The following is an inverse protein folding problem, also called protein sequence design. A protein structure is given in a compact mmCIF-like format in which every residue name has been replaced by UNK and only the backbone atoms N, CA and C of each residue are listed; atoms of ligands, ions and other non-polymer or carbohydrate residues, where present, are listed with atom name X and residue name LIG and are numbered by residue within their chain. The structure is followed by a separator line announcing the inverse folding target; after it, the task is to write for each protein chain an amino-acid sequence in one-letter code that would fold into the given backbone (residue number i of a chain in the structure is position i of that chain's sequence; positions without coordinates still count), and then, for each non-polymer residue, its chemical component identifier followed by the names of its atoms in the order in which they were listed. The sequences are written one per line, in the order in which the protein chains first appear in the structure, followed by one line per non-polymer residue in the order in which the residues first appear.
data_IF_859397915611
#
_entry.id   IF_859397915611
#
_cell.length_a   1.000
_cell.length_b   1.000
_cell.length_c   1.000
_cell.angle_alpha   90.00
_cell.angle_beta   90.00
_cell.angle_gamma   90.00
#
_symmetry.space_group_name_H-M   'P 1'
#
loop_
_entity.id
_entity.type
_entity.pdbx_description
1 polymer ?
2 non-polymer ?
3 non-polymer ?
4 non-polymer ?
5 water ?
#
# COMPACT_ATOMS: atom_id res chain seq x y z
N UNK A 1 2.81 -1.22 19.93
CA UNK A 1 3.85 -1.97 19.20
C UNK A 1 5.09 -1.10 19.08
N UNK A 2 4.87 0.21 19.07
CA UNK A 2 5.97 1.15 18.91
C UNK A 2 6.92 1.12 20.11
N UNK A 3 6.38 0.72 21.27
CA UNK A 3 7.17 0.58 22.49
C UNK A 3 8.30 -0.42 22.28
N UNK A 4 7.97 -1.57 21.73
CA UNK A 4 8.93 -2.63 21.46
C UNK A 4 9.91 -2.24 20.35
N UNK A 5 9.41 -1.48 19.38
CA UNK A 5 10.24 -0.94 18.31
C UNK A 5 11.37 -0.13 18.89
N UNK A 6 11.02 0.78 19.79
CA UNK A 6 12.01 1.64 20.43
C UNK A 6 13.08 0.83 21.10
N UNK A 7 12.71 -0.22 21.81
CA UNK A 7 13.74 -0.91 22.55
C UNK A 7 14.60 -1.72 21.62
N UNK A 8 14.00 -2.34 20.59
CA UNK A 8 14.78 -3.10 19.62
C UNK A 8 15.72 -2.21 18.79
N UNK A 9 15.31 -0.96 18.57
CA UNK A 9 16.13 -0.02 17.81
C UNK A 9 17.43 0.27 18.58
N UNK A 10 17.28 0.46 19.89
CA UNK A 10 18.36 0.78 20.80
C UNK A 10 19.24 -0.45 21.09
N UNK A 11 18.63 -1.60 21.41
CA UNK A 11 19.40 -2.77 21.86
C UNK A 11 19.74 -3.80 20.79
N UNK A 12 19.10 -3.74 19.62
CA UNK A 12 19.16 -4.89 18.71
C UNK A 12 18.49 -4.69 17.35
N UNK A 13 19.01 -3.77 16.52
CA UNK A 13 18.26 -3.37 15.32
C UNK A 13 18.25 -4.42 14.21
N UNK A 14 19.10 -5.42 14.36
CA UNK A 14 19.16 -6.52 13.40
C UNK A 14 19.11 -7.77 14.25
N UNK A 15 17.98 -8.46 14.23
CA UNK A 15 17.66 -9.43 15.26
C UNK A 15 17.15 -10.77 14.73
N UNK A 16 17.85 -11.84 15.07
CA UNK A 16 17.43 -13.19 14.74
C UNK A 16 16.72 -13.85 15.92
N UNK A 17 15.49 -14.31 15.70
CA UNK A 17 14.68 -14.83 16.77
C UNK A 17 14.67 -16.35 16.75
N UNK A 18 15.58 -16.94 15.98
CA UNK A 18 15.58 -18.38 15.77
C UNK A 18 14.81 -18.86 14.53
N UNK A 19 14.04 -17.96 13.95
CA UNK A 19 13.16 -18.29 12.84
C UNK A 19 13.46 -17.49 11.57
N UNK A 20 13.35 -16.17 11.68
CA UNK A 20 13.69 -15.24 10.61
C UNK A 20 14.47 -14.05 11.14
N UNK A 21 14.99 -13.24 10.22
CA UNK A 21 15.71 -12.05 10.60
C UNK A 21 14.78 -10.85 10.60
N UNK A 22 14.99 -9.91 11.51
CA UNK A 22 14.16 -8.71 11.58
C UNK A 22 15.01 -7.45 11.72
N UNK A 23 14.60 -6.40 11.03
CA UNK A 23 15.38 -5.17 10.97
C UNK A 23 14.55 -4.00 11.46
N UNK A 24 15.13 -3.15 12.32
CA UNK A 24 14.32 -2.14 13.00
C UNK A 24 14.78 -0.70 12.78
N UNK A 25 16.03 -0.52 12.39
CA UNK A 25 16.54 0.84 12.25
C UNK A 25 16.49 1.30 10.79
N UNK A 26 16.44 2.60 10.59
CA UNK A 26 16.34 3.18 9.27
C UNK A 26 17.47 2.74 8.33
N UNK A 27 18.71 2.81 8.82
CA UNK A 27 19.87 2.55 7.99
C UNK A 27 19.86 1.15 7.39
N UNK A 28 19.57 0.15 8.22
CA UNK A 28 19.65 -1.22 7.76
C UNK A 28 18.40 -1.59 6.95
N UNK A 29 17.28 -0.93 7.28
CA UNK A 29 16.06 -1.10 6.52
C UNK A 29 16.27 -0.60 5.10
N UNK A 30 16.80 0.63 4.98
CA UNK A 30 16.96 1.22 3.67
C UNK A 30 17.91 0.38 2.83
N UNK A 31 18.94 -0.18 3.47
CA UNK A 31 19.91 -0.89 2.67
C UNK A 31 19.31 -2.22 2.19
N UNK A 32 18.49 -2.87 3.01
CA UNK A 32 17.86 -4.12 2.55
C UNK A 32 16.91 -3.88 1.38
N UNK A 33 16.14 -2.79 1.45
CA UNK A 33 15.22 -2.43 0.37
C UNK A 33 15.94 -2.06 -0.94
N UNK A 34 17.06 -1.37 -0.84
CA UNK A 34 17.73 -0.87 -2.04
C UNK A 34 18.58 -1.94 -2.72
N UNK A 35 19.32 -2.71 -1.94
CA UNK A 35 20.28 -3.64 -2.50
C UNK A 35 19.60 -4.86 -3.11
N UNK A 36 19.03 -4.70 -4.30
CA UNK A 36 18.29 -5.77 -4.95
C UNK A 36 19.17 -6.94 -5.35
N UNK A 37 20.48 -6.74 -5.42
CA UNK A 37 21.36 -7.83 -5.81
C UNK A 37 21.72 -8.76 -4.65
N UNK A 38 21.54 -8.29 -3.43
CA UNK A 38 21.80 -9.16 -2.29
C UNK A 38 20.48 -9.57 -1.62
N UNK A 39 19.49 -8.68 -1.65
CA UNK A 39 18.18 -8.95 -1.07
C UNK A 39 17.05 -9.07 -2.11
N UNK A 40 16.74 -10.31 -2.46
CA UNK A 40 15.75 -10.65 -3.49
C UNK A 40 14.27 -10.47 -3.08
N UNK A 41 13.45 -10.10 -4.06
CA UNK A 41 11.99 -10.06 -3.94
C UNK A 41 11.36 -11.30 -4.57
N UNK A 42 12.18 -12.19 -5.16
CA UNK A 42 11.64 -13.39 -5.82
C UNK A 42 11.30 -14.49 -4.78
N UNK A 43 10.20 -14.28 -4.07
CA UNK A 43 9.75 -15.16 -3.01
C UNK A 43 8.86 -16.32 -3.50
N UNK A 44 8.37 -16.24 -4.73
CA UNK A 44 7.39 -17.21 -5.22
C UNK A 44 7.95 -18.04 -6.36
N UNK A 45 9.25 -17.87 -6.62
CA UNK A 45 9.97 -18.55 -7.70
C UNK A 45 9.56 -18.10 -9.09
N UNK A 46 9.23 -16.81 -9.23
CA UNK A 46 8.83 -16.22 -10.51
C UNK A 46 9.93 -16.39 -11.58
N UNK A 47 11.17 -16.01 -11.26
CA UNK A 47 12.24 -16.11 -12.23
C UNK A 47 12.47 -17.56 -12.61
N UNK A 48 12.51 -18.43 -11.60
CA UNK A 48 12.74 -19.84 -11.81
C UNK A 48 11.66 -20.50 -12.70
N UNK A 49 10.45 -19.94 -12.74
CA UNK A 49 9.35 -20.52 -13.55
C UNK A 49 9.00 -19.76 -14.81
N UNK A 50 9.76 -18.70 -15.08
CA UNK A 50 9.40 -17.75 -16.14
C UNK A 50 9.28 -18.42 -17.52
N UNK A 51 10.28 -19.21 -17.87
CA UNK A 51 10.30 -19.90 -19.15
C UNK A 51 9.14 -20.90 -19.26
N UNK A 52 8.89 -21.71 -18.23
CA UNK A 52 7.76 -22.67 -18.30
C UNK A 52 6.38 -22.04 -18.22
N UNK A 53 6.25 -20.86 -17.63
CA UNK A 53 5.01 -20.09 -17.74
C UNK A 53 4.74 -19.68 -19.20
N UNK A 54 5.79 -19.15 -19.84
CA UNK A 54 5.67 -18.58 -21.17
C UNK A 54 5.48 -19.65 -22.24
N UNK A 55 6.15 -20.79 -22.07
CA UNK A 55 6.10 -21.81 -23.12
C UNK A 55 4.94 -22.79 -22.92
N UNK A 56 4.16 -22.61 -21.86
CA UNK A 56 2.96 -23.42 -21.63
C UNK A 56 3.13 -24.68 -20.80
N UNK A 57 4.34 -24.97 -20.33
CA UNK A 57 4.59 -26.20 -19.55
C UNK A 57 3.83 -26.16 -18.23
N UNK A 58 3.76 -24.98 -17.63
CA UNK A 58 2.90 -24.74 -16.49
C UNK A 58 1.53 -24.31 -16.99
N UNK A 59 0.53 -25.12 -16.72
CA UNK A 59 -0.82 -24.87 -17.25
C UNK A 59 -1.63 -24.13 -16.19
N UNK A 60 -1.45 -24.50 -14.92
CA UNK A 60 -2.19 -23.90 -13.80
C UNK A 60 -1.26 -23.43 -12.69
N UNK A 61 -1.51 -22.21 -12.17
CA UNK A 61 -0.86 -21.69 -10.97
C UNK A 61 -1.63 -20.45 -10.50
N UNK A 62 -1.28 -19.93 -9.33
CA UNK A 62 -1.97 -18.76 -8.77
C UNK A 62 -1.46 -17.44 -9.35
N UNK A 63 -2.26 -16.79 -10.22
CA UNK A 63 -1.75 -15.66 -11.01
C UNK A 63 -1.04 -14.59 -10.17
N UNK A 64 -1.46 -14.36 -8.93
CA UNK A 64 -0.90 -13.22 -8.20
C UNK A 64 0.43 -13.54 -7.54
N UNK A 65 0.95 -14.75 -7.78
CA UNK A 65 2.32 -15.10 -7.38
C UNK A 65 3.35 -14.53 -8.37
N UNK A 66 2.90 -14.26 -9.59
CA UNK A 66 3.83 -13.87 -10.62
C UNK A 66 3.51 -12.46 -11.11
N UNK A 67 3.91 -11.48 -10.30
CA UNK A 67 3.78 -10.09 -10.65
C UNK A 67 5.09 -9.39 -10.36
N UNK A 68 5.16 -8.12 -10.75
CA UNK A 68 6.33 -7.29 -10.50
C UNK A 68 6.71 -7.19 -9.02
N UNK A 69 5.75 -7.41 -8.13
CA UNK A 69 6.02 -7.24 -6.71
C UNK A 69 7.01 -8.29 -6.23
N UNK A 70 6.96 -9.46 -6.86
CA UNK A 70 7.80 -10.57 -6.45
C UNK A 70 8.80 -10.94 -7.57
N UNK A 71 9.54 -9.95 -8.04
CA UNK A 71 10.54 -10.22 -9.05
C UNK A 71 11.74 -9.31 -8.86
N UNK A 72 12.82 -9.62 -9.56
CA UNK A 72 14.07 -8.89 -9.49
C UNK A 72 14.38 -8.39 -10.90
N UNK A 73 15.38 -7.50 -11.02
CA UNK A 73 15.75 -7.11 -12.38
C UNK A 73 16.39 -8.27 -13.12
N UNK A 74 16.24 -8.32 -14.45
CA UNK A 74 15.55 -7.31 -15.28
C UNK A 74 14.03 -7.48 -15.35
N UNK A 75 13.54 -8.66 -14.99
CA UNK A 75 12.13 -8.99 -15.15
C UNK A 75 11.22 -7.95 -14.48
N UNK A 76 11.61 -7.48 -13.30
CA UNK A 76 10.84 -6.48 -12.62
C UNK A 76 10.74 -5.20 -13.44
N UNK A 77 11.89 -4.73 -13.93
CA UNK A 77 11.93 -3.47 -14.66
C UNK A 77 11.10 -3.63 -15.92
N UNK A 78 11.22 -4.78 -16.56
CA UNK A 78 10.42 -5.03 -17.76
C UNK A 78 8.93 -5.00 -17.46
N UNK A 79 8.48 -5.66 -16.40
CA UNK A 79 7.05 -5.63 -16.07
C UNK A 79 6.58 -4.20 -15.74
N UNK A 80 7.35 -3.51 -14.91
CA UNK A 80 6.96 -2.21 -14.41
C UNK A 80 6.91 -1.15 -15.50
N UNK A 81 7.80 -1.28 -16.47
CA UNK A 81 7.90 -0.24 -17.49
C UNK A 81 6.63 -0.14 -18.32
N UNK A 82 5.80 -1.19 -18.28
CA UNK A 82 4.53 -1.22 -18.99
C UNK A 82 3.43 -0.29 -18.43
N UNK A 83 3.53 0.13 -17.18
CA UNK A 83 2.47 0.98 -16.64
C UNK A 83 2.99 2.19 -15.88
N UNK A 84 4.32 2.30 -15.78
CA UNK A 84 4.94 3.40 -15.04
C UNK A 84 4.49 4.80 -15.48
N UNK A 85 4.22 4.97 -16.77
CA UNK A 85 3.83 6.28 -17.26
C UNK A 85 2.44 6.66 -16.73
N UNK A 86 1.51 5.72 -16.76
CA UNK A 86 0.15 5.92 -16.24
C UNK A 86 0.12 6.43 -14.80
N UNK A 87 0.97 5.86 -13.93
CA UNK A 87 0.93 6.22 -12.50
C UNK A 87 1.89 7.33 -12.10
N UNK A 88 2.48 8.00 -13.08
CA UNK A 88 3.37 9.11 -12.78
C UNK A 88 2.54 10.37 -12.50
N UNK A 89 3.09 11.29 -11.68
CA UNK A 89 2.42 12.54 -11.29
C UNK A 89 1.93 13.37 -12.48
N UNK A 90 2.77 13.44 -13.50
CA UNK A 90 2.45 14.19 -14.71
C UNK A 90 1.13 13.76 -15.34
N UNK A 91 0.94 12.45 -15.52
CA UNK A 91 -0.26 11.92 -16.16
C UNK A 91 -1.48 11.91 -15.24
N UNK A 92 -1.24 11.73 -13.95
CA UNK A 92 -2.34 11.57 -13.00
C UNK A 92 -3.09 12.88 -12.76
N UNK A 93 -2.36 13.99 -12.90
CA UNK A 93 -2.90 15.31 -12.69
C UNK A 93 -4.19 15.55 -13.48
N UNK A 94 -4.28 14.92 -14.64
CA UNK A 94 -5.53 14.83 -15.41
C UNK A 94 -6.75 14.56 -14.55
N UNK A 95 -6.56 13.70 -13.55
CA UNK A 95 -7.65 13.09 -12.83
C UNK A 95 -8.13 13.89 -11.62
N UNK A 96 -7.37 14.92 -11.26
CA UNK A 96 -7.68 15.75 -10.09
C UNK A 96 -9.15 16.18 -10.01
N UNK A 97 -9.75 16.51 -11.15
CA UNK A 97 -11.15 16.93 -11.18
C UNK A 97 -12.11 15.77 -10.85
N UNK A 98 -11.84 14.60 -11.42
CA UNK A 98 -12.67 13.43 -11.18
C UNK A 98 -12.67 13.04 -9.70
N UNK A 99 -11.47 13.03 -9.13
CA UNK A 99 -11.31 12.64 -7.74
C UNK A 99 -12.08 13.62 -6.88
N UNK A 100 -11.88 14.92 -7.14
CA UNK A 100 -12.49 15.98 -6.33
C UNK A 100 -14.02 15.97 -6.37
N UNK A 101 -14.60 15.58 -7.51
CA UNK A 101 -16.05 15.54 -7.62
C UNK A 101 -16.59 14.25 -7.06
N UNK A 102 -15.78 13.19 -7.13
CA UNK A 102 -16.17 11.92 -6.54
C UNK A 102 -16.17 12.05 -5.02
N UNK A 103 -15.11 12.70 -4.51
CA UNK A 103 -14.97 12.95 -3.08
C UNK A 103 -16.19 13.69 -2.55
N UNK A 104 -16.50 14.84 -3.15
CA UNK A 104 -17.67 15.64 -2.78
C UNK A 104 -18.96 14.86 -2.85
N UNK A 105 -19.17 14.16 -3.95
CA UNK A 105 -20.34 13.30 -4.10
C UNK A 105 -20.48 12.28 -2.94
N UNK A 106 -19.33 11.90 -2.36
CA UNK A 106 -19.32 10.92 -1.29
C UNK A 106 -19.61 11.60 0.03
N UNK A 107 -18.94 12.73 0.28
CA UNK A 107 -19.17 13.56 1.48
C UNK A 107 -20.67 13.90 1.65
N UNK A 108 -21.43 13.92 0.56
CA UNK A 108 -22.86 14.20 0.62
C UNK A 108 -23.64 13.11 1.34
N UNK A 109 -23.33 11.85 1.04
CA UNK A 109 -24.07 10.72 1.61
C UNK A 109 -23.84 10.56 3.12
N UNK A 110 -22.87 11.30 3.66
CA UNK A 110 -22.58 11.26 5.09
C UNK A 110 -23.65 11.95 5.92
N UNK A 111 -24.09 11.27 6.96
CA UNK A 111 -25.01 11.79 7.96
C UNK A 111 -24.21 12.35 9.15
N UNK A 112 -24.25 13.67 9.35
CA UNK A 112 -23.31 14.25 10.33
C UNK A 112 -23.68 13.96 11.80
N UNK A 113 -24.93 13.60 12.06
CA UNK A 113 -25.34 13.19 13.40
C UNK A 113 -24.51 11.97 13.85
N UNK A 114 -24.38 11.00 12.95
CA UNK A 114 -23.65 9.78 13.23
C UNK A 114 -23.39 9.05 11.92
N UNK A 115 -22.11 8.87 11.58
CA UNK A 115 -21.78 8.01 10.44
C UNK A 115 -20.39 7.39 10.56
N UNK A 116 -20.16 6.39 9.71
CA UNK A 116 -18.89 5.67 9.63
C UNK A 116 -18.11 6.18 8.41
N UNK A 117 -17.08 7.00 8.63
CA UNK A 117 -16.39 7.58 7.46
C UNK A 117 -15.51 6.56 6.73
N UNK A 118 -15.22 5.43 7.37
CA UNK A 118 -14.57 4.34 6.65
C UNK A 118 -15.54 3.81 5.59
N UNK A 119 -16.81 3.61 5.96
CA UNK A 119 -17.76 3.00 5.03
C UNK A 119 -18.26 3.98 3.93
N UNK A 120 -18.30 5.27 4.24
CA UNK A 120 -18.93 6.24 3.33
C UNK A 120 -17.91 6.94 2.46
N UNK A 121 -16.69 7.06 2.96
CA UNK A 121 -15.64 7.79 2.27
C UNK A 121 -14.39 6.94 1.97
N UNK A 122 -13.74 6.42 3.00
CA UNK A 122 -12.40 5.83 2.86
C UNK A 122 -12.35 4.57 2.00
N UNK A 123 -13.38 3.73 2.10
CA UNK A 123 -13.42 2.49 1.29
C UNK A 123 -13.84 2.74 -0.18
N UNK A 124 -14.95 3.48 -0.42
CA UNK A 124 -15.35 3.66 -1.81
C UNK A 124 -14.36 4.45 -2.67
N UNK A 125 -13.70 5.46 -2.10
CA UNK A 125 -12.96 6.40 -2.94
C UNK A 125 -11.86 5.70 -3.75
N UNK A 126 -10.97 4.91 -3.11
CA UNK A 126 -9.95 4.26 -3.92
C UNK A 126 -10.50 3.29 -4.96
N UNK A 127 -11.60 2.60 -4.63
CA UNK A 127 -12.18 1.64 -5.55
C UNK A 127 -12.74 2.33 -6.79
N UNK A 128 -13.35 3.49 -6.61
CA UNK A 128 -13.93 4.18 -7.75
C UNK A 128 -12.84 4.71 -8.69
N UNK A 129 -11.77 5.25 -8.11
CA UNK A 129 -10.71 5.83 -8.91
C UNK A 129 -9.96 4.78 -9.75
N UNK A 130 -9.59 3.66 -9.13
CA UNK A 130 -8.77 2.67 -9.81
C UNK A 130 -9.60 2.04 -10.92
N UNK A 131 -10.90 1.96 -10.68
CA UNK A 131 -11.81 1.44 -11.69
C UNK A 131 -11.85 2.36 -12.92
N UNK A 132 -11.83 3.67 -12.68
CA UNK A 132 -11.81 4.65 -13.75
C UNK A 132 -10.51 4.49 -14.55
N UNK A 133 -9.40 4.48 -13.84
CA UNK A 133 -8.09 4.37 -14.47
C UNK A 133 -7.94 3.09 -15.29
N UNK A 134 -8.54 2.01 -14.83
CA UNK A 134 -8.34 0.75 -15.50
C UNK A 134 -9.42 0.47 -16.53
N UNK A 135 -10.51 1.24 -16.49
CA UNK A 135 -11.59 1.00 -17.42
C UNK A 135 -12.44 -0.21 -17.08
N UNK A 136 -12.28 -0.74 -15.88
CA UNK A 136 -13.11 -1.86 -15.44
C UNK A 136 -14.32 -1.39 -14.63
N UNK A 137 -15.53 -1.82 -15.04
CA UNK A 137 -16.77 -1.33 -14.42
C UNK A 137 -17.03 -1.92 -13.05
N UNK A 138 -17.55 -1.13 -12.10
CA UNK A 138 -17.96 -1.69 -10.82
C UNK A 138 -19.39 -2.27 -10.92
N UNK A 139 -19.45 -3.52 -11.36
CA UNK A 139 -20.70 -4.24 -11.57
C UNK A 139 -21.40 -4.38 -10.25
N UNK A 140 -20.74 -5.05 -9.32
CA UNK A 140 -21.25 -5.23 -7.96
C UNK A 140 -20.39 -4.41 -7.01
N UNK A 141 -20.95 -3.33 -6.47
CA UNK A 141 -20.27 -2.52 -5.45
C UNK A 141 -19.76 -3.41 -4.32
N UNK A 142 -20.55 -4.40 -3.93
CA UNK A 142 -20.25 -5.26 -2.79
C UNK A 142 -19.07 -6.21 -3.02
N UNK A 143 -19.03 -6.88 -4.19
CA UNK A 143 -17.91 -7.78 -4.48
C UNK A 143 -16.56 -7.07 -4.67
N UNK A 144 -16.55 -5.82 -5.10
CA UNK A 144 -15.31 -5.07 -5.08
C UNK A 144 -14.77 -4.84 -3.68
N UNK A 145 -15.65 -4.54 -2.72
CA UNK A 145 -15.23 -4.41 -1.33
C UNK A 145 -14.70 -5.75 -0.85
N UNK A 146 -15.37 -6.83 -1.21
CA UNK A 146 -14.93 -8.14 -0.73
C UNK A 146 -13.59 -8.53 -1.33
N UNK A 147 -13.45 -8.36 -2.64
CA UNK A 147 -12.22 -8.72 -3.34
C UNK A 147 -11.04 -7.89 -2.81
N UNK A 148 -11.28 -6.59 -2.59
CA UNK A 148 -10.30 -5.71 -1.97
C UNK A 148 -9.80 -6.22 -0.62
N UNK A 149 -10.65 -6.98 0.07
CA UNK A 149 -10.35 -7.51 1.39
C UNK A 149 -9.60 -8.83 1.37
N UNK A 150 -9.50 -9.45 0.20
CA UNK A 150 -8.72 -10.66 0.03
C UNK A 150 -7.23 -10.43 0.23
N UNK A 151 -6.84 -9.17 0.30
CA UNK A 151 -5.45 -8.78 0.45
C UNK A 151 -5.08 -8.92 1.93
N UNK A 152 -3.97 -9.59 2.23
CA UNK A 152 -3.66 -9.97 3.61
C UNK A 152 -2.30 -10.65 3.75
N UNK A 153 -1.65 -10.49 4.91
CA UNK A 153 -0.50 -11.31 5.25
C UNK A 153 -0.95 -12.75 5.43
N UNK A 154 -0.35 -13.65 4.67
CA UNK A 154 -0.61 -15.08 4.82
C UNK A 154 0.59 -15.68 5.54
N UNK A 155 0.37 -16.32 6.68
CA UNK A 155 1.47 -16.95 7.40
C UNK A 155 1.93 -18.21 6.67
N UNK A 156 3.25 -18.41 6.61
CA UNK A 156 3.82 -19.56 5.93
C UNK A 156 3.93 -19.45 4.41
N UNK A 157 3.24 -18.49 3.80
CA UNK A 157 3.32 -18.28 2.35
C UNK A 157 3.90 -16.91 2.00
N UNK A 158 5.22 -16.72 2.23
CA UNK A 158 5.85 -15.40 2.06
C UNK A 158 5.74 -14.87 0.62
N UNK A 159 5.38 -13.60 0.48
CA UNK A 159 5.22 -13.03 -0.85
C UNK A 159 3.84 -13.25 -1.46
N UNK A 160 3.03 -14.11 -0.83
CA UNK A 160 1.60 -14.22 -1.16
C UNK A 160 0.78 -13.22 -0.34
N UNK A 161 0.06 -12.33 -1.00
CA UNK A 161 -0.76 -11.36 -0.28
C UNK A 161 -2.26 -11.46 -0.60
N UNK A 162 -2.64 -12.54 -1.28
CA UNK A 162 -4.06 -12.77 -1.54
C UNK A 162 -4.53 -14.07 -0.87
N UNK A 163 -5.64 -13.96 -0.14
CA UNK A 163 -6.35 -15.12 0.36
C UNK A 163 -7.10 -15.77 -0.79
N UNK A 164 -7.05 -17.10 -0.85
CA UNK A 164 -7.59 -17.81 -2.00
C UNK A 164 -9.07 -18.19 -1.75
N UNK A 165 -9.53 -19.30 -2.35
CA UNK A 165 -10.92 -19.74 -2.20
C UNK A 165 -11.86 -19.34 -3.32
N UNK A 166 -13.17 -19.42 -3.07
CA UNK A 166 -14.15 -19.17 -4.13
C UNK A 166 -14.31 -17.70 -4.43
N UNK A 167 -14.10 -16.85 -3.44
CA UNK A 167 -14.11 -15.41 -3.68
C UNK A 167 -12.99 -15.04 -4.67
N UNK A 168 -11.85 -15.72 -4.57
CA UNK A 168 -10.70 -15.48 -5.43
C UNK A 168 -11.00 -15.91 -6.87
N UNK A 169 -11.61 -17.09 -7.02
CA UNK A 169 -11.95 -17.60 -8.34
C UNK A 169 -12.92 -16.67 -9.06
N UNK A 170 -13.83 -16.05 -8.31
CA UNK A 170 -14.74 -15.06 -8.85
C UNK A 170 -13.97 -13.86 -9.42
N UNK A 171 -13.03 -13.34 -8.64
CA UNK A 171 -12.16 -12.25 -9.08
C UNK A 171 -11.54 -12.60 -10.43
N UNK A 172 -10.90 -13.76 -10.50
CA UNK A 172 -10.30 -14.20 -11.76
C UNK A 172 -11.30 -14.25 -12.91
N UNK A 173 -12.46 -14.84 -12.67
CA UNK A 173 -13.50 -14.89 -13.66
C UNK A 173 -13.88 -13.50 -14.14
N UNK A 174 -14.14 -12.59 -13.19
CA UNK A 174 -14.57 -11.24 -13.52
C UNK A 174 -13.54 -10.58 -14.43
N UNK A 175 -12.27 -10.84 -14.16
CA UNK A 175 -11.21 -10.19 -14.90
C UNK A 175 -11.13 -10.73 -16.34
N UNK A 176 -11.17 -12.05 -16.50
CA UNK A 176 -11.26 -12.62 -17.85
C UNK A 176 -12.41 -11.97 -18.64
N UNK A 177 -13.59 -11.89 -18.02
CA UNK A 177 -14.77 -11.34 -18.68
C UNK A 177 -14.67 -9.86 -19.07
N UNK A 178 -13.68 -9.13 -18.58
CA UNK A 178 -13.61 -7.71 -18.95
C UNK A 178 -12.26 -7.31 -19.53
N UNK A 179 -11.42 -8.30 -19.81
CA UNK A 179 -10.15 -8.09 -20.50
C UNK A 179 -10.25 -7.09 -21.63
N UNK A 180 -11.24 -7.30 -22.49
CA UNK A 180 -11.31 -6.54 -23.73
C UNK A 180 -12.19 -5.33 -23.58
N UNK A 181 -12.21 -4.76 -22.39
CA UNK A 181 -13.05 -3.59 -22.12
C UNK A 181 -12.20 -2.48 -21.51
N UNK A 182 -10.92 -2.77 -21.33
CA UNK A 182 -10.04 -1.89 -20.58
C UNK A 182 -9.52 -0.64 -21.29
N UNK A 183 -8.81 0.17 -20.51
CA UNK A 183 -8.14 1.35 -21.01
C UNK A 183 -6.79 1.00 -21.60
N UNK A 184 -5.95 2.02 -21.75
CA UNK A 184 -4.64 1.90 -22.35
C UNK A 184 -3.74 0.90 -21.59
N UNK A 185 -3.63 1.03 -20.28
CA UNK A 185 -2.75 0.16 -19.50
C UNK A 185 -3.18 -1.31 -19.65
N UNK A 186 -4.48 -1.57 -19.60
CA UNK A 186 -4.95 -2.94 -19.79
C UNK A 186 -4.61 -3.51 -21.19
N UNK A 187 -4.79 -2.72 -22.25
CA UNK A 187 -4.42 -3.17 -23.60
C UNK A 187 -2.95 -3.56 -23.69
N UNK A 188 -2.09 -2.78 -23.08
CA UNK A 188 -0.66 -3.05 -23.12
C UNK A 188 -0.34 -4.42 -22.52
N UNK A 189 -0.88 -4.67 -21.33
CA UNK A 189 -0.69 -5.97 -20.69
C UNK A 189 -1.28 -7.11 -21.53
N UNK A 190 -2.49 -6.93 -22.06
CA UNK A 190 -3.15 -7.98 -22.82
C UNK A 190 -2.39 -8.37 -24.10
N UNK A 191 -1.85 -7.37 -24.79
CA UNK A 191 -1.19 -7.56 -26.07
C UNK A 191 0.27 -7.94 -25.94
N UNK A 192 0.78 -7.87 -24.72
CA UNK A 192 2.17 -8.24 -24.45
C UNK A 192 2.43 -9.72 -24.67
N UNK A 193 3.69 -10.10 -24.59
CA UNK A 193 4.10 -11.50 -24.69
C UNK A 193 4.17 -12.23 -23.32
N UNK A 194 3.48 -11.71 -22.31
CA UNK A 194 3.35 -12.44 -21.04
C UNK A 194 2.44 -13.64 -21.18
N UNK A 195 2.62 -14.60 -20.30
CA UNK A 195 1.70 -15.72 -20.18
C UNK A 195 0.37 -15.23 -19.63
N UNK A 196 -0.71 -15.96 -19.89
CA UNK A 196 -2.03 -15.56 -19.42
C UNK A 196 -2.04 -15.46 -17.91
N UNK A 197 -1.39 -16.42 -17.27
CA UNK A 197 -1.20 -16.38 -15.82
C UNK A 197 -0.62 -15.02 -15.37
N UNK A 198 0.47 -14.57 -15.98
CA UNK A 198 1.04 -13.27 -15.62
C UNK A 198 0.14 -12.08 -15.94
N UNK A 199 -0.62 -12.17 -17.01
CA UNK A 199 -1.52 -11.07 -17.36
C UNK A 199 -2.56 -10.87 -16.27
N UNK A 200 -3.17 -11.97 -15.87
CA UNK A 200 -4.19 -11.94 -14.82
C UNK A 200 -3.58 -11.36 -13.57
N UNK A 201 -2.42 -11.90 -13.20
CA UNK A 201 -1.64 -11.42 -12.09
C UNK A 201 -1.40 -9.91 -12.17
N UNK A 202 -0.98 -9.43 -13.34
CA UNK A 202 -0.65 -8.02 -13.49
C UNK A 202 -1.91 -7.17 -13.19
N UNK A 203 -3.01 -7.50 -13.87
CA UNK A 203 -4.23 -6.71 -13.72
C UNK A 203 -4.78 -6.76 -12.30
N UNK A 204 -4.83 -7.96 -11.73
CA UNK A 204 -5.39 -8.12 -10.40
C UNK A 204 -4.61 -7.32 -9.39
N UNK A 205 -3.30 -7.35 -9.54
CA UNK A 205 -2.41 -6.57 -8.71
C UNK A 205 -2.78 -5.08 -8.75
N UNK A 206 -2.86 -4.49 -9.94
CA UNK A 206 -3.25 -3.09 -10.08
C UNK A 206 -4.69 -2.80 -9.59
N UNK A 207 -5.63 -3.67 -9.97
CA UNK A 207 -7.02 -3.47 -9.57
C UNK A 207 -7.23 -3.47 -8.05
N UNK A 208 -6.56 -4.38 -7.36
CA UNK A 208 -6.96 -4.71 -6.00
C UNK A 208 -5.96 -4.28 -4.94
N UNK A 209 -4.69 -4.60 -5.15
CA UNK A 209 -3.66 -4.47 -4.13
C UNK A 209 -3.59 -3.13 -3.44
N UNK A 210 -3.94 -2.05 -4.14
CA UNK A 210 -3.79 -0.73 -3.56
C UNK A 210 -5.01 -0.12 -2.86
N UNK A 211 -6.13 -0.85 -2.86
CA UNK A 211 -7.35 -0.30 -2.29
C UNK A 211 -7.34 -0.14 -0.78
N UNK A 212 -7.34 -1.25 -0.07
CA UNK A 212 -7.29 -1.19 1.37
C UNK A 212 -6.16 -0.31 1.94
N UNK A 213 -4.97 -0.37 1.34
CA UNK A 213 -3.85 0.45 1.84
C UNK A 213 -4.16 1.94 1.77
N UNK A 214 -4.88 2.36 0.74
CA UNK A 214 -5.20 3.77 0.58
C UNK A 214 -6.32 4.17 1.52
N UNK A 215 -7.37 3.35 1.55
CA UNK A 215 -8.42 3.46 2.56
C UNK A 215 -7.81 3.72 3.95
N UNK A 216 -6.77 2.95 4.29
CA UNK A 216 -6.14 3.12 5.58
C UNK A 216 -5.40 4.41 5.74
N UNK A 217 -4.80 4.91 4.65
CA UNK A 217 -4.08 6.18 4.73
C UNK A 217 -5.04 7.30 5.03
N UNK A 218 -6.23 7.22 4.42
CA UNK A 218 -7.27 8.19 4.66
C UNK A 218 -7.73 8.15 6.12
N UNK A 219 -8.19 6.98 6.57
CA UNK A 219 -8.60 6.80 7.96
C UNK A 219 -7.55 7.19 9.00
N UNK A 220 -6.34 6.68 8.86
CA UNK A 220 -5.28 7.03 9.77
C UNK A 220 -5.09 8.53 9.85
N UNK A 221 -5.30 9.19 8.71
CA UNK A 221 -5.10 10.63 8.65
C UNK A 221 -6.16 11.31 9.50
N UNK A 222 -7.43 10.96 9.26
CA UNK A 222 -8.53 11.50 10.03
C UNK A 222 -8.31 11.34 11.53
N UNK A 223 -7.96 10.12 11.92
CA UNK A 223 -7.70 9.81 13.32
C UNK A 223 -6.62 10.69 13.88
N UNK A 224 -5.44 10.67 13.27
CA UNK A 224 -4.30 11.42 13.81
C UNK A 224 -4.55 12.91 13.94
N UNK A 225 -5.18 13.50 12.93
CA UNK A 225 -5.44 14.94 12.92
C UNK A 225 -6.40 15.29 14.06
N UNK A 226 -7.37 14.42 14.29
CA UNK A 226 -8.33 14.61 15.37
C UNK A 226 -7.72 14.47 16.77
N UNK A 227 -6.97 13.40 16.98
CA UNK A 227 -6.45 13.11 18.30
C UNK A 227 -5.44 14.14 18.75
N UNK A 228 -4.64 14.65 17.83
CA UNK A 228 -3.66 15.65 18.20
C UNK A 228 -4.18 17.06 17.96
N UNK A 229 -5.46 17.12 17.58
CA UNK A 229 -6.15 18.39 17.37
C UNK A 229 -5.33 19.30 16.46
N UNK A 230 -5.35 18.99 15.17
CA UNK A 230 -4.59 19.76 14.21
C UNK A 230 -5.47 20.23 13.09
N UNK A 231 -6.75 19.89 13.13
CA UNK A 231 -7.63 20.19 12.01
C UNK A 231 -7.57 21.62 11.52
N UNK A 232 -7.47 22.59 12.43
CA UNK A 232 -7.56 23.96 11.96
C UNK A 232 -6.18 24.58 11.77
N UNK A 233 -5.15 24.07 12.45
CA UNK A 233 -3.82 24.53 12.12
C UNK A 233 -3.45 24.09 10.71
N UNK A 234 -3.83 22.85 10.38
CA UNK A 234 -3.53 22.25 9.09
C UNK A 234 -4.17 23.06 7.96
N UNK A 235 -5.28 23.70 8.29
CA UNK A 235 -6.12 24.33 7.30
C UNK A 235 -5.83 25.82 7.17
N UNK A 236 -5.63 26.47 8.31
CA UNK A 236 -5.30 27.88 8.35
C UNK A 236 -3.85 28.08 7.88
N UNK A 237 -2.99 27.10 8.09
CA UNK A 237 -1.62 27.24 7.63
C UNK A 237 -1.40 26.49 6.31
N UNK A 238 -2.46 25.87 5.79
CA UNK A 238 -2.39 25.08 4.55
C UNK A 238 -1.27 24.02 4.56
N UNK A 239 -1.45 22.96 5.36
CA UNK A 239 -0.40 21.98 5.59
C UNK A 239 -0.70 20.58 5.06
N UNK A 240 -1.81 20.44 4.33
CA UNK A 240 -2.23 19.17 3.75
C UNK A 240 -1.10 18.25 3.27
N UNK A 241 -0.15 18.77 2.50
CA UNK A 241 0.85 17.89 1.91
C UNK A 241 1.80 17.35 2.95
N UNK A 242 2.34 18.25 3.76
CA UNK A 242 3.32 17.84 4.75
C UNK A 242 2.62 17.09 5.90
N UNK A 243 1.36 17.43 6.16
CA UNK A 243 0.62 16.73 7.20
C UNK A 243 0.39 15.28 6.79
N UNK A 244 -0.04 15.08 5.55
CA UNK A 244 -0.30 13.75 5.04
C UNK A 244 0.98 12.91 4.96
N UNK A 245 2.09 13.56 4.62
CA UNK A 245 3.37 12.87 4.69
C UNK A 245 3.67 12.45 6.13
N UNK A 246 3.19 13.21 7.09
CA UNK A 246 3.47 12.88 8.48
C UNK A 246 2.60 11.69 8.92
N UNK A 247 1.33 11.74 8.55
CA UNK A 247 0.44 10.59 8.76
C UNK A 247 1.09 9.34 8.18
N UNK A 248 1.63 9.45 6.96
CA UNK A 248 2.33 8.34 6.33
C UNK A 248 3.51 7.84 7.17
N UNK A 249 4.33 8.77 7.67
CA UNK A 249 5.47 8.39 8.50
C UNK A 249 5.07 7.77 9.83
N UNK A 250 4.10 8.41 10.49
CA UNK A 250 3.69 8.08 11.86
C UNK A 250 2.81 6.84 11.92
N UNK A 251 1.83 6.79 11.02
CA UNK A 251 0.86 5.70 10.97
C UNK A 251 0.90 4.94 9.65
N UNK A 252 2.02 4.28 9.35
CA UNK A 252 2.09 3.69 8.00
C UNK A 252 1.04 2.57 7.74
N UNK A 253 0.31 2.64 6.61
CA UNK A 253 -0.68 1.59 6.26
C UNK A 253 -0.04 0.21 6.04
N UNK A 254 1.18 0.15 5.53
CA UNK A 254 1.93 -1.11 5.50
C UNK A 254 3.06 -1.04 6.52
N UNK A 255 3.10 -1.98 7.46
CA UNK A 255 4.01 -1.90 8.63
C UNK A 255 5.39 -2.46 8.34
N UNK A 256 5.42 -3.44 7.46
CA UNK A 256 6.61 -4.22 7.25
C UNK A 256 6.54 -4.87 5.90
N UNK A 257 7.69 -5.30 5.39
CA UNK A 257 7.74 -6.08 4.17
C UNK A 257 8.89 -7.06 4.34
N UNK A 258 9.16 -7.89 3.33
CA UNK A 258 10.11 -8.98 3.49
C UNK A 258 11.02 -9.17 2.26
N UNK A 259 12.25 -9.64 2.48
CA UNK A 259 13.15 -10.04 1.39
C UNK A 259 13.76 -11.41 1.70
N UNK A 260 14.34 -12.04 0.69
CA UNK A 260 15.13 -13.25 0.93
C UNK A 260 16.57 -12.98 0.45
N UNK A 261 17.58 -13.47 1.17
CA UNK A 261 18.99 -13.21 0.78
C UNK A 261 19.47 -14.08 -0.38
N UNK A 262 20.14 -13.46 -1.35
CA UNK A 262 20.68 -14.18 -2.52
C UNK A 262 22.03 -14.83 -2.20
N UNK A 263 22.68 -14.35 -1.15
CA UNK A 263 24.01 -14.79 -0.82
C UNK A 263 24.30 -14.40 0.63
N UNK A 264 25.29 -15.03 1.23
CA UNK A 264 25.75 -14.62 2.56
C UNK A 264 25.99 -13.10 2.53
N UNK A 265 25.44 -12.38 3.51
CA UNK A 265 25.65 -10.93 3.63
C UNK A 265 25.86 -10.49 5.07
N UNK A 266 26.44 -9.29 5.19
CA UNK A 266 26.78 -8.72 6.48
C UNK A 266 25.97 -7.46 6.66
N UNK A 267 25.10 -7.47 7.65
CA UNK A 267 24.24 -6.34 7.91
C UNK A 267 24.47 -5.87 9.33
N UNK A 268 25.11 -4.72 9.47
CA UNK A 268 25.63 -4.29 10.77
C UNK A 268 26.75 -5.25 11.18
N UNK A 269 26.63 -5.89 12.34
CA UNK A 269 27.69 -6.82 12.69
C UNK A 269 27.02 -8.21 12.81
N UNK A 270 25.94 -8.38 12.08
CA UNK A 270 25.35 -9.70 11.99
C UNK A 270 25.64 -10.32 10.62
N UNK A 271 25.74 -11.64 10.59
CA UNK A 271 25.93 -12.37 9.36
C UNK A 271 24.69 -13.15 9.04
N UNK A 272 24.02 -12.79 7.95
CA UNK A 272 22.84 -13.50 7.54
C UNK A 272 23.23 -14.47 6.45
N UNK A 273 22.95 -15.75 6.69
CA UNK A 273 23.22 -16.79 5.71
C UNK A 273 22.46 -16.54 4.40
N UNK A 274 22.93 -17.15 3.34
CA UNK A 274 22.22 -17.09 2.08
C UNK A 274 20.95 -17.91 2.28
N UNK A 275 19.84 -17.48 1.69
CA UNK A 275 18.56 -18.15 1.82
C UNK A 275 17.66 -17.79 3.01
N UNK A 276 18.06 -16.83 3.85
CA UNK A 276 17.24 -16.45 4.99
C UNK A 276 16.19 -15.42 4.61
N UNK A 277 15.08 -15.40 5.34
CA UNK A 277 14.08 -14.35 5.18
C UNK A 277 14.43 -13.17 6.07
N UNK A 278 14.30 -11.98 5.52
CA UNK A 278 14.57 -10.77 6.26
C UNK A 278 13.33 -9.91 6.30
N UNK A 279 12.84 -9.68 7.50
CA UNK A 279 11.61 -8.93 7.68
C UNK A 279 12.01 -7.52 8.04
N UNK A 280 11.47 -6.57 7.30
CA UNK A 280 11.94 -5.21 7.42
C UNK A 280 10.82 -4.36 7.98
N UNK A 281 11.00 -3.83 9.19
CA UNK A 281 9.93 -3.10 9.85
C UNK A 281 9.95 -1.63 9.47
N UNK A 282 9.23 -1.32 8.39
CA UNK A 282 9.03 0.05 7.93
C UNK A 282 8.58 1.00 9.04
N UNK A 283 7.69 0.51 9.91
CA UNK A 283 7.04 1.34 10.91
C UNK A 283 8.03 1.77 12.00
N UNK A 284 8.92 0.85 12.38
CA UNK A 284 9.98 1.18 13.32
C UNK A 284 11.02 2.13 12.70
N UNK A 285 11.37 1.86 11.45
CA UNK A 285 12.40 2.65 10.78
C UNK A 285 11.91 4.07 10.59
N UNK A 286 10.58 4.24 10.54
CA UNK A 286 9.99 5.54 10.34
C UNK A 286 10.05 6.43 11.57
N UNK A 287 10.67 5.91 12.62
CA UNK A 287 10.78 6.64 13.90
C UNK A 287 12.18 6.54 14.48
N UNK A 288 13.13 6.08 13.67
CA UNK A 288 14.56 6.02 14.06
C UNK A 288 15.04 7.42 14.38
N UNK A 289 15.50 7.63 15.62
CA UNK A 289 15.84 8.99 16.07
C UNK A 289 17.03 9.55 15.29
N UNK A 290 17.91 8.69 14.81
CA UNK A 290 19.08 9.14 14.05
C UNK A 290 18.73 9.92 12.77
N UNK A 291 17.48 9.85 12.33
CA UNK A 291 17.07 10.49 11.08
C UNK A 291 15.96 11.50 11.33
N UNK A 292 15.01 11.13 12.17
CA UNK A 292 13.92 12.01 12.52
C UNK A 292 14.10 12.53 13.96
N UNK A 293 14.32 13.83 14.09
CA UNK A 293 14.39 14.48 15.40
C UNK A 293 12.99 14.46 16.05
N UNK A 294 12.89 13.95 17.28
CA UNK A 294 11.60 13.78 17.97
C UNK A 294 10.67 12.86 17.20
N UNK A 295 11.14 11.63 17.00
CA UNK A 295 10.46 10.65 16.18
C UNK A 295 9.12 10.17 16.69
N UNK A 296 8.86 10.35 17.98
CA UNK A 296 7.60 9.87 18.54
C UNK A 296 6.56 10.98 18.63
N UNK A 297 6.95 12.19 18.23
CA UNK A 297 5.97 13.28 18.15
C UNK A 297 5.47 13.43 16.73
N UNK A 298 4.16 13.56 16.60
CA UNK A 298 3.54 13.94 15.34
C UNK A 298 3.76 15.44 15.09
N UNK A 299 4.41 15.78 13.98
CA UNK A 299 4.74 17.17 13.65
C UNK A 299 4.26 17.50 12.25
N UNK A 300 3.10 18.15 12.12
CA UNK A 300 2.41 18.29 10.83
C UNK A 300 3.17 19.03 9.73
N UNK A 301 4.21 19.79 10.07
CA UNK A 301 4.96 20.53 9.06
C UNK A 301 6.39 20.01 8.93
N UNK A 302 6.62 18.83 9.49
CA UNK A 302 7.93 18.17 9.48
C UNK A 302 8.69 18.23 8.15
N UNK A 303 9.98 18.48 8.26
CA UNK A 303 10.79 18.67 7.07
C UNK A 303 12.25 18.68 7.46
N UNK A 304 13.07 17.87 6.77
CA UNK A 304 12.68 16.91 5.73
C UNK A 304 11.99 15.62 6.29
N UNK A 305 11.15 15.00 5.47
CA UNK A 305 10.44 13.79 5.87
C UNK A 305 10.66 12.63 4.91
N UNK A 306 11.82 11.97 5.01
CA UNK A 306 12.21 10.88 4.12
C UNK A 306 11.75 9.49 4.62
N UNK A 307 10.45 9.33 4.81
CA UNK A 307 9.94 8.09 5.38
C UNK A 307 9.89 6.94 4.35
N UNK A 308 9.82 5.71 4.84
CA UNK A 308 9.85 4.54 3.97
C UNK A 308 8.49 3.89 3.79
N UNK A 309 7.43 4.62 4.09
CA UNK A 309 6.08 4.05 4.01
C UNK A 309 5.67 3.57 2.60
N UNK A 310 6.33 4.10 1.57
CA UNK A 310 6.09 3.58 0.23
C UNK A 310 7.22 2.68 -0.22
N UNK A 311 8.12 2.36 0.70
CA UNK A 311 9.30 1.58 0.36
C UNK A 311 10.43 2.47 -0.17
N UNK A 312 11.33 1.85 -0.91
CA UNK A 312 12.55 2.49 -1.36
C UNK A 312 13.16 1.60 -2.44
N UNK A 313 13.91 2.19 -3.35
CA UNK A 313 14.60 1.40 -4.36
C UNK A 313 13.71 1.08 -5.54
N UNK A 314 13.98 -0.04 -6.23
CA UNK A 314 13.26 -0.34 -7.46
C UNK A 314 11.78 -0.73 -7.23
N UNK A 315 11.39 -1.07 -6.00
CA UNK A 315 9.99 -1.48 -5.79
C UNK A 315 9.15 -0.37 -5.19
N UNK A 316 9.76 0.80 -5.02
CA UNK A 316 9.05 1.97 -4.50
C UNK A 316 7.66 2.08 -5.11
N UNK A 317 6.65 2.22 -4.26
CA UNK A 317 5.27 1.98 -4.63
C UNK A 317 4.83 2.67 -5.93
N UNK A 318 4.55 1.84 -6.93
CA UNK A 318 3.99 2.30 -8.20
C UNK A 318 2.83 3.29 -8.00
N UNK A 319 2.01 3.03 -6.98
CA UNK A 319 0.82 3.82 -6.73
C UNK A 319 1.03 5.00 -5.79
N UNK A 320 2.28 5.29 -5.42
CA UNK A 320 2.50 6.37 -4.44
C UNK A 320 1.90 7.72 -4.89
N UNK A 321 2.20 8.20 -6.11
CA UNK A 321 1.55 9.45 -6.54
C UNK A 321 0.04 9.41 -6.48
N UNK A 322 -0.56 8.31 -6.91
CA UNK A 322 -2.01 8.18 -6.87
C UNK A 322 -2.48 8.28 -5.41
N UNK A 323 -1.85 7.52 -4.51
CA UNK A 323 -2.27 7.48 -3.12
C UNK A 323 -2.16 8.85 -2.44
N UNK A 324 -1.06 9.55 -2.68
CA UNK A 324 -0.92 10.92 -2.18
C UNK A 324 -2.04 11.82 -2.69
N UNK A 325 -2.32 11.73 -3.99
CA UNK A 325 -3.32 12.60 -4.59
C UNK A 325 -4.74 12.32 -4.03
N UNK A 326 -5.12 11.05 -3.94
CA UNK A 326 -6.43 10.71 -3.39
C UNK A 326 -6.56 11.15 -1.93
N UNK A 327 -5.50 10.94 -1.15
CA UNK A 327 -5.55 11.24 0.26
C UNK A 327 -5.71 12.73 0.45
N UNK A 328 -4.88 13.47 -0.28
CA UNK A 328 -4.82 14.91 -0.11
C UNK A 328 -6.15 15.58 -0.47
N UNK A 329 -6.73 15.19 -1.60
CA UNK A 329 -8.00 15.77 -1.99
C UNK A 329 -9.07 15.43 -0.96
N UNK A 330 -9.12 14.15 -0.57
CA UNK A 330 -10.14 13.69 0.35
C UNK A 330 -10.09 14.45 1.67
N UNK A 331 -8.88 14.63 2.20
CA UNK A 331 -8.71 15.38 3.45
C UNK A 331 -9.22 16.81 3.27
N UNK A 332 -8.60 17.57 2.36
CA UNK A 332 -9.03 18.91 1.96
C UNK A 332 -10.56 19.10 1.93
N UNK A 333 -11.24 18.33 1.09
CA UNK A 333 -12.68 18.43 0.95
C UNK A 333 -13.40 18.19 2.27
N UNK A 334 -12.98 17.16 3.00
CA UNK A 334 -13.51 16.84 4.31
C UNK A 334 -13.30 18.00 5.28
N UNK A 335 -12.09 18.54 5.24
CA UNK A 335 -11.65 19.63 6.08
C UNK A 335 -12.39 20.96 5.85
N UNK A 336 -12.84 21.19 4.63
CA UNK A 336 -13.58 22.41 4.35
C UNK A 336 -15.08 22.20 4.64
N UNK A 337 -15.56 20.97 4.53
CA UNK A 337 -16.98 20.73 4.75
C UNK A 337 -17.38 20.59 6.24
N UNK A 338 -16.47 20.11 7.10
CA UNK A 338 -16.80 19.93 8.53
C UNK A 338 -15.73 20.59 9.40
N UNK A 339 -16.11 21.09 10.58
CA UNK A 339 -15.14 21.82 11.39
C UNK A 339 -14.95 21.24 12.78
N UNK A 340 -15.99 20.58 13.27
CA UNK A 340 -15.86 19.89 14.53
C UNK A 340 -16.06 18.42 14.31
N UNK A 341 -15.13 17.62 14.82
CA UNK A 341 -15.24 16.19 14.65
C UNK A 341 -15.10 15.47 16.00
N UNK A 342 -16.08 14.61 16.30
CA UNK A 342 -16.05 13.80 17.50
C UNK A 342 -15.94 12.33 17.12
N UNK A 343 -15.00 11.61 17.74
CA UNK A 343 -14.87 10.19 17.48
C UNK A 343 -15.68 9.37 18.47
N UNK A 344 -16.69 8.67 17.99
CA UNK A 344 -17.58 7.89 18.85
C UNK A 344 -17.10 6.46 19.08
N UNK A 345 -16.63 5.81 18.02
CA UNK A 345 -16.27 4.41 18.11
C UNK A 345 -15.28 4.02 17.01
N UNK A 346 -14.33 3.17 17.35
CA UNK A 346 -13.40 2.65 16.37
C UNK A 346 -13.30 1.13 16.40
N UNK A 347 -12.93 0.57 15.26
CA UNK A 347 -12.56 -0.82 15.18
C UNK A 347 -11.29 -0.91 14.29
N UNK A 348 -10.16 -1.30 14.87
CA UNK A 348 -8.94 -1.43 14.09
C UNK A 348 -9.06 -2.61 13.15
N UNK A 349 -8.25 -2.59 12.11
CA UNK A 349 -8.05 -3.79 11.31
C UNK A 349 -7.22 -4.73 12.17
N UNK A 350 -7.71 -5.96 12.34
CA UNK A 350 -7.15 -6.79 13.41
C UNK A 350 -5.83 -7.47 13.07
N UNK A 351 -5.42 -7.49 11.80
CA UNK A 351 -4.19 -8.20 11.43
C UNK A 351 -2.89 -7.38 11.41
N UNK A 352 -1.79 -8.00 10.98
CA UNK A 352 -0.49 -7.56 11.48
C UNK A 352 0.38 -6.70 10.56
N UNK A 353 0.15 -6.82 9.26
CA UNK A 353 0.94 -6.06 8.33
C UNK A 353 0.20 -4.79 7.94
N UNK A 354 -1.11 -4.92 7.78
CA UNK A 354 -1.96 -3.80 7.40
C UNK A 354 -2.45 -3.07 8.62
N UNK A 355 -2.40 -1.74 8.54
CA UNK A 355 -2.62 -0.88 9.69
C UNK A 355 -3.66 0.22 9.39
N UNK A 356 -4.89 -0.03 9.81
CA UNK A 356 -5.99 0.86 9.54
C UNK A 356 -7.23 0.53 10.35
N UNK A 357 -8.39 0.99 9.88
CA UNK A 357 -9.64 0.87 10.63
C UNK A 357 -10.71 0.23 9.78
N UNK A 358 -11.49 -0.65 10.38
CA UNK A 358 -12.64 -1.18 9.69
C UNK A 358 -13.84 -0.27 9.90
N UNK A 359 -13.91 0.37 11.06
CA UNK A 359 -15.00 1.29 11.35
C UNK A 359 -14.42 2.51 12.04
N UNK A 360 -14.99 3.65 11.70
CA UNK A 360 -14.56 4.92 12.27
C UNK A 360 -15.79 5.80 12.37
N UNK A 361 -16.56 5.61 13.44
CA UNK A 361 -17.83 6.29 13.63
C UNK A 361 -17.65 7.65 14.29
N UNK A 362 -18.09 8.69 13.58
CA UNK A 362 -17.91 10.06 14.04
C UNK A 362 -19.22 10.85 14.06
N UNK A 363 -19.21 11.96 14.79
CA UNK A 363 -20.26 12.96 14.63
C UNK A 363 -19.57 14.24 14.17
N UNK A 364 -20.21 14.94 13.25
CA UNK A 364 -19.61 16.09 12.61
C UNK A 364 -20.44 17.37 12.74
N UNK A 365 -19.75 18.50 12.71
CA UNK A 365 -20.40 19.81 12.56
C UNK A 365 -20.07 20.38 11.18
N UNK A 366 -21.10 20.52 10.34
CA UNK A 366 -20.92 20.94 8.93
C UNK A 366 -21.11 22.45 8.67
N UNK A 367 -20.40 22.95 7.66
CA UNK A 367 -20.46 24.36 7.23
C UNK A 367 -21.25 24.55 5.93
#
# INVERSE_FOLDING_TARGET
MYDWFSEMRKKDPVYYDGNIWQVFSYRYTKEVLNNFSKFSSDLTGYHERLEDLRNGKIRFDIPTRYTMLTSDPPLHDELRSMSADIFSPQKLQTLETFIRETTRSLLDSIDPREDDIVKKLAVPLPIIVISKILGLPIEDKEKFKEWSDLVAFRLGKPGEIFELGKKYLELIGYVKDHLNSGTEVVSRVVNSNLSDIEKLGYIILLLIAGNETTTNLISNSVIDFTRFNLWQRIREENLYLKAIEEALRYSPPVMRTVRKTKERVKLGDQTIEEGEYVRVWIASANRDEEVFHDGEKFIPDRNPNPHLSFGSGIHLCLGAPLARLEARIAIEEFSKRFRHIEILDTEKVPNEVLNGYKRLVVRLKSNE
#
